data_IF_239532390225
#
_entry.id   IF_239532390225
#
_cell.length_a   1.000
_cell.length_b   1.000
_cell.length_c   1.000
_cell.angle_alpha   90.00
_cell.angle_beta   90.00
_cell.angle_gamma   90.00
#
_symmetry.space_group_name_H-M   'P 1'
#
loop_
_entity.id
_entity.type
_entity.pdbx_description
1 polymer ?
#
# COMPACT_ATOMS: atom_id res chain seq x y z
N UNK A 1 3.16 13.65 13.04
CA UNK A 1 3.12 15.07 12.79
C UNK A 1 3.68 15.36 11.49
N UNK A 2 4.95 14.97 11.42
CA UNK A 2 5.42 15.68 9.54
C UNK A 2 3.84 15.69 8.67
N UNK A 3 3.08 14.44 8.03
CA UNK A 3 2.18 14.26 7.34
C UNK A 3 0.95 15.55 7.12
N UNK A 4 0.71 15.72 8.89
CA UNK A 4 -0.07 16.79 8.85
C UNK A 4 0.37 17.95 9.00
N UNK A 5 1.62 18.92 9.39
CA UNK A 5 1.83 20.12 8.88
C UNK A 5 2.20 19.67 7.20
N UNK A 6 2.49 18.97 6.58
CA UNK A 6 2.69 19.24 5.13
C UNK A 6 1.06 19.30 4.55
N UNK A 7 0.16 18.50 4.83
CA UNK A 7 -1.09 19.11 4.93
C UNK A 7 -1.76 20.36 4.32
N UNK A 8 -1.20 21.14 6.52
CA UNK A 8 -1.53 22.43 6.59
C UNK A 8 -0.74 23.23 5.34
N UNK A 9 0.66 23.10 5.77
CA UNK A 9 1.19 23.96 4.62
C UNK A 9 1.06 24.40 3.02
N UNK A 10 0.12 23.56 2.60
CA UNK A 10 -0.56 23.35 1.32
C UNK A 10 -1.76 23.33 1.55
N UNK A 11 -2.68 23.86 2.33
CA UNK A 11 -4.17 24.11 2.62
C UNK A 11 -5.00 23.26 2.45
N UNK A 12 -4.51 21.95 2.70
CA UNK A 12 -5.32 20.87 2.14
C UNK A 12 -6.38 20.43 3.48
N UNK A 13 -7.66 20.47 3.48
CA UNK A 13 -8.23 20.34 4.55
C UNK A 13 -9.24 19.16 4.55
N UNK A 14 -9.41 18.08 3.58
CA UNK A 14 -9.91 17.10 3.07
C UNK A 14 -9.76 16.06 3.48
N UNK A 15 -8.49 16.02 4.09
CA UNK A 15 -7.73 14.70 4.19
C UNK A 15 -7.71 14.50 5.81
N UNK A 16 -7.22 13.47 6.51
CA UNK A 16 -7.25 13.30 7.83
C UNK A 16 -5.35 12.21 8.13
N UNK A 17 -5.10 12.67 9.51
CA UNK A 17 -3.83 11.85 9.79
C UNK A 17 -4.31 11.03 10.48
N UNK A 18 -3.72 9.75 10.74
CA UNK A 18 -3.88 8.90 12.05
C UNK A 18 -2.71 8.12 12.02
N UNK A 19 -1.81 7.88 13.32
CA UNK A 19 -1.77 7.08 13.69
C UNK A 19 -2.49 5.67 14.24
N UNK A 20 -1.99 4.86 13.41
CA UNK A 20 -2.11 3.30 13.29
C UNK A 20 -0.84 2.46 12.88
N UNK A 21 -0.92 1.34 13.28
CA UNK A 21 -0.51 0.07 13.13
C UNK A 21 -1.25 -0.77 11.63
N UNK A 22 -0.46 -0.26 9.99
CA UNK A 22 -1.11 -1.11 9.06
C UNK A 22 -3.13 -0.53 8.86
N UNK A 23 -3.17 0.55 9.17
CA UNK A 23 -5.14 0.98 9.00
C UNK A 23 -5.72 -0.13 10.17
N UNK A 24 -4.95 -0.52 11.54
CA UNK A 24 -5.52 -0.49 12.47
C UNK A 24 -7.05 0.32 13.08
N UNK A 25 -8.40 -0.19 13.19
CA UNK A 25 -9.42 0.71 13.90
C UNK A 25 -9.73 1.22 12.54
N UNK A 26 -9.55 1.26 11.75
CA UNK A 26 -10.51 1.89 10.49
C UNK A 26 -11.23 0.68 10.12
N UNK A 27 -12.52 1.10 9.68
CA UNK A 27 -13.64 0.04 8.96
C UNK A 27 -13.12 -0.66 8.08
N UNK A 28 -13.37 -2.34 7.55
CA UNK A 28 -13.41 -2.94 6.64
C UNK A 28 -14.04 -2.48 5.72
N UNK A 29 -13.60 -2.61 4.16
CA UNK A 29 -14.62 -1.94 3.11
C UNK A 29 -14.71 -0.79 3.01
N UNK A 30 -13.80 0.27 3.43
CA UNK A 30 -14.36 1.73 3.87
C UNK A 30 -13.61 2.75 2.70
N UNK A 31 -12.70 2.22 1.87
CA UNK A 31 -12.09 2.90 1.52
C UNK A 31 -12.29 1.75 -0.62
N UNK A 32 -12.51 2.81 -1.35
CA UNK A 32 -12.19 2.52 -2.60
C UNK A 32 -10.83 2.32 -3.13
N UNK A 33 -9.62 2.82 -2.59
CA UNK A 33 -8.20 2.96 -3.44
C UNK A 33 -7.47 2.95 -1.99
N UNK A 34 -6.43 2.22 -1.95
CA UNK A 34 -5.48 2.18 -1.29
C UNK A 34 -4.40 2.28 -1.76
N UNK A 35 -3.52 3.46 -1.22
CA UNK A 35 -2.08 3.94 -1.98
C UNK A 35 -0.68 3.23 -0.75
N UNK A 36 0.16 3.33 -1.83
CA UNK A 36 1.21 2.46 -0.69
C UNK A 36 2.48 2.50 -1.44
N UNK A 37 3.83 3.06 -0.75
CA UNK A 37 5.04 3.21 -0.63
C UNK A 37 5.84 2.36 0.66
N UNK A 38 5.56 0.77 0.93
CA UNK A 38 5.83 0.30 1.80
C UNK A 38 7.69 0.40 2.20
N UNK A 39 8.05 0.33 3.40
CA UNK A 39 9.19 0.84 3.86
C UNK A 39 10.05 -0.65 3.34
N UNK A 40 11.10 -0.12 2.82
CA UNK A 40 12.07 -1.45 2.40
C UNK A 40 13.20 -1.29 3.56
N UNK A 41 14.06 -2.41 3.78
CA UNK A 41 15.37 -2.60 4.19
C UNK A 41 16.34 -3.54 3.77
N UNK A 42 17.42 -4.04 4.27
CA UNK A 42 18.58 -4.86 3.51
C UNK A 42 17.64 -6.01 3.29
N UNK A 43 17.40 -6.26 4.31
CA UNK A 43 17.33 -8.18 4.79
C UNK A 43 15.56 -8.15 4.22
N UNK A 44 15.28 -9.57 3.07
CA UNK A 44 14.92 -9.60 2.30
C UNK A 44 13.29 -10.64 3.48
N UNK A 45 13.94 -11.00 4.54
CA UNK A 45 13.14 -11.81 5.14
C UNK A 45 12.14 -10.92 6.15
N UNK A 46 12.93 -10.27 6.52
CA UNK A 46 11.93 -8.91 7.07
C UNK A 46 11.32 -7.97 6.51
N UNK A 47 11.59 -8.03 5.43
CA UNK A 47 10.60 -7.11 4.15
C UNK A 47 9.74 -7.58 3.51
N UNK A 48 9.87 -9.12 3.73
CA UNK A 48 8.30 -10.10 3.17
C UNK A 48 7.35 -9.77 4.50
N UNK A 49 7.45 -9.92 5.85
CA UNK A 49 6.58 -9.84 6.25
C UNK A 49 5.59 -8.71 6.50
N UNK A 50 6.59 -7.49 6.39
CA UNK A 50 6.23 -5.99 6.68
C UNK A 50 5.37 -5.50 5.43
N UNK A 51 5.73 -6.25 4.50
CA UNK A 51 5.27 -6.18 2.86
C UNK A 51 3.75 -6.49 3.15
N UNK A 52 3.80 -7.97 3.30
CA UNK A 52 2.78 -8.83 3.93
C UNK A 52 1.43 -8.64 4.73
N UNK A 53 1.87 -7.47 5.50
CA UNK A 53 1.42 -6.63 6.62
C UNK A 53 0.63 -5.47 5.91
N UNK A 54 1.01 -5.15 5.20
CA UNK A 54 0.82 -4.12 4.48
C UNK A 54 -0.14 -3.94 3.09
N UNK A 55 0.03 -5.46 2.58
CA UNK A 55 -0.86 -6.29 1.26
C UNK A 55 -2.15 -6.40 1.86
N UNK A 56 -1.79 -7.39 3.10
CA UNK A 56 -3.37 -7.80 3.75
C UNK A 56 -4.05 -6.89 4.28
N UNK A 57 -3.51 -5.41 4.76
CA UNK A 57 -4.11 -4.45 5.48
C UNK A 57 -5.04 -3.91 4.36
N UNK A 58 -4.47 -3.23 3.13
CA UNK A 58 -4.98 -3.15 2.11
C UNK A 58 -6.20 -3.41 1.71
N UNK A 59 -5.89 -5.33 1.50
CA UNK A 59 -7.47 -6.22 1.21
C UNK A 59 -8.32 -5.86 1.93
N UNK A 60 -8.19 -5.52 3.38
CA UNK A 60 -9.31 -5.42 4.81
C UNK A 60 -9.66 -4.31 4.47
N UNK A 61 -9.06 -3.38 4.01
CA UNK A 61 -10.08 -1.74 4.00
C UNK A 61 -10.60 -1.64 2.55
N UNK A 62 -9.80 -2.28 1.33
CA UNK A 62 -10.48 -2.12 0.22
C UNK A 62 -12.32 -2.40 -0.47
N UNK A 63 -12.98 -1.84 -0.27
CA UNK A 63 -14.55 -2.41 -0.80
C UNK A 63 -14.27 -2.79 -1.66
N UNK A 64 -15.44 -4.10 -2.81
CA UNK A 64 -15.66 -4.49 -3.57
C UNK A 64 -15.10 -3.83 -4.86
N UNK A 65 -14.01 -4.61 -5.44
CA UNK A 65 -13.82 -4.09 -6.90
C UNK A 65 -12.76 -2.69 -6.54
N UNK A 66 -12.09 -2.55 -4.98
CA UNK A 66 -11.39 -1.37 -4.71
C UNK A 66 -10.00 -1.31 -5.20
N UNK A 67 -9.38 -1.09 -5.22
CA UNK A 67 -7.85 -0.87 -5.68
C UNK A 67 -6.68 -0.92 -4.83
N UNK A 68 -6.19 -1.58 -5.30
CA UNK A 68 -4.69 -1.14 -4.36
C UNK A 68 -3.25 -1.13 -5.73
N UNK A 69 -2.86 0.35 -5.28
CA UNK A 69 -1.81 1.02 -5.91
C UNK A 69 -0.32 0.72 -4.85
N UNK A 70 0.71 -0.52 -5.30
CA UNK A 70 1.64 -0.51 -4.78
C UNK A 70 3.10 -0.27 -5.67
N UNK A 71 4.04 0.66 -5.08
CA UNK A 71 5.53 0.84 -5.30
C UNK A 71 6.51 0.13 -4.66
N UNK A 72 7.15 -0.58 -5.28
CA UNK A 72 8.30 -1.43 -4.89
C UNK A 72 9.66 -1.36 -5.72
N UNK A 73 10.95 -1.84 -5.26
CA UNK A 73 12.05 -1.63 -6.08
C UNK A 73 11.51 -2.99 -6.50
N UNK A 74 12.61 -3.09 -7.96
CA UNK A 74 12.28 -3.95 -9.18
C UNK A 74 12.33 -5.20 -8.87
N UNK A 75 13.52 -5.45 -8.25
CA UNK A 75 14.20 -6.85 -7.77
C UNK A 75 13.60 -7.27 -6.52
N UNK A 76 12.67 -6.60 -6.00
CA UNK A 76 12.21 -7.35 -4.96
C UNK A 76 10.98 -8.06 -5.96
N UNK A 77 10.51 -9.63 -4.85
CA UNK A 77 9.43 -10.28 -5.41
C UNK A 77 8.21 -10.47 -5.42
N UNK A 78 7.98 -8.76 -5.21
CA UNK A 78 6.23 -8.73 -5.03
C UNK A 78 4.87 -9.36 -5.66
N UNK A 79 5.21 -10.08 -7.01
CA UNK A 79 4.77 -10.13 -7.55
C UNK A 79 3.88 -11.78 -6.81
N UNK A 80 4.73 -12.77 -6.42
CA UNK A 80 4.09 -13.80 -5.69
C UNK A 80 3.21 -13.24 -4.34
N UNK A 81 3.57 -12.03 -3.55
CA UNK A 81 3.04 -11.95 -2.55
C UNK A 81 1.80 -11.01 -2.67
N UNK A 82 1.71 -10.92 -3.58
CA UNK A 82 0.37 -9.86 -4.08
C UNK A 82 -0.56 -10.84 -4.61
N UNK A 83 -0.28 -11.51 -5.10
CA UNK A 83 -0.70 -12.56 -5.90
C UNK A 83 -1.26 -13.43 -4.30
N UNK A 84 -1.01 -14.34 -3.73
CA UNK A 84 -1.16 -14.58 -2.41
C UNK A 84 -2.16 -13.84 -1.85
N UNK A 85 -2.75 -13.00 -2.03
CA UNK A 85 -3.75 -11.89 -1.42
C UNK A 85 -4.49 -11.27 -2.29
N UNK A 86 -4.45 -10.75 -3.56
CA UNK A 86 -5.20 -10.53 -4.35
C UNK A 86 -5.53 -11.50 -5.56
N UNK A 87 -6.37 -11.45 -6.32
CA UNK A 87 -6.86 -12.00 -7.37
C UNK A 87 -6.62 -11.83 -8.62
N UNK A 88 -6.43 -10.28 -8.72
CA UNK A 88 -5.54 -9.99 -9.75
C UNK A 88 -4.57 -8.75 -9.72
N UNK A 89 -3.58 -9.25 -10.29
CA UNK A 89 -2.22 -8.36 -9.90
C UNK A 89 -1.41 -7.92 -11.34
N UNK A 90 -1.24 -6.56 -11.92
CA UNK A 90 -0.75 -6.01 -12.94
C UNK A 90 0.38 -5.00 -12.38
N UNK A 91 1.18 -4.98 -13.27
CA UNK A 91 2.48 -3.86 -13.32
C UNK A 91 1.42 -2.67 -13.79
N UNK A 92 1.73 -1.71 -13.83
CA UNK A 92 0.56 -0.65 -14.51
C UNK A 92 2.10 0.37 -15.00
N UNK A 93 3.02 0.41 -14.31
CA UNK A 93 4.57 0.96 -15.24
C UNK A 93 5.49 0.62 -14.06
N UNK A 94 6.84 0.49 -14.68
CA UNK A 94 7.76 0.42 -14.02
C UNK A 94 9.08 1.31 -14.58
N UNK A 95 10.04 1.03 -14.51
CA UNK A 95 11.36 1.94 -14.84
C UNK A 95 12.79 0.62 -14.19
N UNK A 96 13.78 1.27 -14.34
CA UNK A 96 15.20 0.44 -13.97
C UNK A 96 14.80 0.11 -12.56
N UNK A 97 14.59 0.75 -11.25
CA UNK A 97 14.35 1.31 -9.95
C UNK A 97 13.19 0.11 -9.69
N UNK A 98 12.01 0.71 -10.05
CA UNK A 98 11.07 0.30 -9.21
C UNK A 98 9.97 0.03 -10.27
N UNK A 99 8.78 -0.69 -9.85
CA UNK A 99 8.07 -0.92 -9.88
C UNK A 99 6.58 -0.56 -9.75
N UNK A 100 5.27 0.04 -10.22
CA UNK A 100 3.78 0.12 -9.55
C UNK A 100 3.02 -1.55 -9.93
N UNK A 101 2.61 -1.24 -8.98
CA UNK A 101 1.41 -2.65 -9.08
C UNK A 101 0.37 -2.23 -8.98
N UNK A 102 -0.90 -2.74 -9.74
CA UNK A 102 -2.12 -2.40 -9.36
C UNK A 102 -2.92 -3.86 -8.83
N UNK A 103 -3.43 -3.83 -8.02
CA UNK A 103 -4.20 -5.27 -7.46
C UNK A 103 -5.55 -4.32 -7.21
N UNK A 104 -6.61 -6.01 -7.43
CA UNK A 104 -8.28 -5.78 -7.34
C UNK A 104 -9.11 -6.56 -6.81
N UNK A 105 -9.51 -5.97 -5.26
CA UNK A 105 -10.24 -6.36 -4.68
C UNK A 105 -11.31 -7.67 -4.84
#
# INVERSE_FOLDING_TARGET
EAARRTLEANGIANAEVRLSDCGEGLPSGSFDVVATNPPFHVDVEVDRLIALRFIEAARRLLRAGGRLYLVANRFLPYEPWLQEVFPHVEAVWEDRRYRVWRCTR
#
